data_IF_710470578235
#
_entry.id   IF_710470578235
#
_cell.length_a   1.000
_cell.length_b   1.000
_cell.length_c   1.000
_cell.angle_alpha   90.00
_cell.angle_beta   90.00
_cell.angle_gamma   90.00
#
_symmetry.space_group_name_H-M   'P 1'
#
loop_
_entity.id
_entity.type
_entity.pdbx_description
1 polymer ?
#
# COMPACT_ATOMS: atom_id res chain seq x y z
N UNK A 1 23.83 -20.62 -5.43
CA UNK A 1 22.59 -21.24 -4.47
C UNK A 1 22.42 -22.05 -3.56
N UNK A 2 22.41 -21.60 -2.50
CA UNK A 2 21.79 -22.69 -0.77
C UNK A 2 21.00 -22.85 -0.96
N UNK A 3 20.80 -24.75 -0.89
CA UNK A 3 19.76 -24.91 -0.17
C UNK A 3 19.63 -25.53 1.38
N UNK A 4 17.92 -25.55 2.10
CA UNK A 4 18.07 -25.27 3.10
C UNK A 4 17.01 -25.88 3.65
N UNK A 5 16.97 -26.17 4.87
CA UNK A 5 15.64 -27.35 5.74
C UNK A 5 15.21 -25.92 6.22
N UNK A 6 13.77 -25.90 6.45
CA UNK A 6 12.78 -25.46 7.16
C UNK A 6 13.45 -25.05 8.30
N UNK A 7 13.78 -25.75 9.36
CA UNK A 7 14.32 -25.70 10.43
C UNK A 7 15.57 -25.18 10.59
N UNK A 8 16.32 -24.72 9.55
CA UNK A 8 18.12 -24.23 9.27
C UNK A 8 17.28 -22.72 9.29
N UNK A 9 16.22 -22.76 8.22
CA UNK A 9 15.76 -21.80 7.77
C UNK A 9 15.13 -20.06 9.32
N UNK A 10 14.42 -21.21 10.02
CA UNK A 10 13.95 -20.74 10.99
C UNK A 10 14.66 -20.07 12.05
N UNK A 11 15.84 -21.09 12.18
CA UNK A 11 16.87 -20.70 13.55
C UNK A 11 17.73 -19.74 13.09
N UNK A 12 17.80 -19.34 11.75
CA UNK A 12 18.99 -18.57 11.14
C UNK A 12 18.65 -17.52 10.24
N UNK A 13 17.33 -17.04 9.95
CA UNK A 13 16.50 -16.15 9.36
C UNK A 13 17.30 -15.09 8.76
N UNK A 14 17.98 -13.98 9.77
CA UNK A 14 18.55 -13.32 9.51
C UNK A 14 19.57 -13.22 8.62
N UNK A 15 20.32 -14.52 8.76
CA UNK A 15 21.47 -14.67 8.03
C UNK A 15 20.99 -14.98 5.95
N UNK A 16 19.64 -15.19 6.45
CA UNK A 16 19.49 -15.60 5.16
C UNK A 16 18.73 -14.57 4.19
N UNK A 17 18.35 -13.79 5.10
CA UNK A 17 17.41 -12.30 4.62
C UNK A 17 18.75 -11.73 4.06
N UNK A 18 19.81 -11.49 4.56
CA UNK A 18 21.28 -10.98 4.19
C UNK A 18 21.91 -11.43 3.34
N UNK A 19 21.91 -13.17 3.00
CA UNK A 19 22.33 -13.18 1.62
C UNK A 19 22.16 -12.96 0.62
N UNK A 20 20.56 -13.30 0.75
CA UNK A 20 19.13 -12.39 -0.54
C UNK A 20 19.50 -10.84 -1.12
N UNK A 21 19.88 -10.13 0.35
CA UNK A 21 19.88 -8.70 0.07
C UNK A 21 21.38 -8.88 -1.08
N UNK A 22 22.27 -9.37 -0.58
CA UNK A 22 23.53 -9.64 -1.32
C UNK A 22 23.52 -9.86 -2.46
N UNK A 23 22.21 -10.58 -3.07
CA UNK A 23 22.34 -11.38 -4.42
C UNK A 23 22.17 -12.55 -4.03
N UNK A 24 22.56 -13.33 -3.11
CA UNK A 24 22.67 -15.14 -3.38
C UNK A 24 21.55 -15.40 -3.76
N UNK A 25 21.33 -16.47 -4.20
CA UNK A 25 19.83 -17.51 -4.34
C UNK A 25 20.20 -18.58 -3.26
N UNK A 26 18.90 -18.19 -2.29
CA UNK A 26 18.64 -19.23 -1.50
C UNK A 26 16.95 -19.58 -1.43
N UNK A 27 17.64 -21.21 -1.43
CA UNK A 27 15.98 -22.10 -1.38
C UNK A 27 15.70 -22.98 -0.29
N UNK A 28 14.56 -22.57 0.24
CA UNK A 28 14.04 -23.35 1.51
C UNK A 28 13.19 -24.69 1.22
N UNK A 29 14.02 -25.65 1.30
CA UNK A 29 13.21 -26.87 1.24
C UNK A 29 12.15 -27.57 2.42
N UNK A 30 10.87 -28.00 2.14
CA UNK A 30 9.83 -28.15 3.13
C UNK A 30 9.53 -29.62 3.00
N UNK A 31 9.75 -30.35 3.35
CA UNK A 31 8.91 -31.92 2.87
C UNK A 31 9.31 -32.03 1.17
N UNK A 32 8.05 -32.38 0.44
CA UNK A 32 8.51 -32.57 -0.47
C UNK A 32 8.44 -31.26 -1.65
N UNK A 33 7.99 -30.17 -0.56
CA UNK A 33 7.90 -29.07 -2.34
C UNK A 33 9.77 -27.57 -1.77
N UNK A 34 9.74 -27.09 -2.82
CA UNK A 34 10.87 -26.24 -2.57
C UNK A 34 10.45 -24.72 -2.77
N UNK A 35 10.73 -23.70 -1.50
CA UNK A 35 10.41 -22.50 -1.91
C UNK A 35 11.77 -21.30 -2.46
N UNK A 36 11.72 -20.30 -3.36
CA UNK A 36 12.62 -19.38 -3.31
C UNK A 36 12.59 -18.03 -2.66
N UNK A 37 13.24 -18.08 -1.47
CA UNK A 37 13.77 -16.79 -0.80
C UNK A 37 13.65 -15.27 -2.06
N UNK A 38 12.76 -14.52 -1.88
CA UNK A 38 13.04 -13.46 -2.64
C UNK A 38 12.60 -12.17 -2.41
N UNK A 39 13.16 -11.60 -2.08
CA UNK A 39 12.64 -10.15 -1.59
C UNK A 39 11.98 -8.99 -2.23
N UNK A 40 10.52 -9.00 -1.75
CA UNK A 40 9.06 -8.61 -2.57
C UNK A 40 9.49 -6.36 -2.03
N UNK A 41 9.50 -6.62 -3.48
CA UNK A 41 9.99 -4.81 -3.77
C UNK A 41 8.37 -4.17 -3.77
N UNK A 42 8.40 -2.84 -3.98
CA UNK A 42 7.37 -1.67 -4.25
C UNK A 42 6.51 -2.43 -5.87
N UNK A 43 7.37 -2.89 -6.40
CA UNK A 43 6.80 -2.94 -7.52
C UNK A 43 6.22 -4.50 -7.72
N UNK A 44 6.09 -4.95 -6.95
CA UNK A 44 5.51 -6.47 -6.58
C UNK A 44 4.14 -6.07 -5.89
N UNK A 45 4.44 -5.20 -5.23
CA UNK A 45 3.48 -4.89 -3.66
C UNK A 45 2.08 -3.59 -4.75
N UNK A 46 2.73 -2.85 -5.51
CA UNK A 46 2.05 -2.06 -5.92
C UNK A 46 1.30 -2.27 -7.82
N UNK A 47 1.36 -3.21 -8.47
CA UNK A 47 1.20 -3.93 -9.19
C UNK A 47 0.53 -2.95 -10.89
N UNK A 48 -0.32 -2.56 -9.80
CA UNK A 48 -1.56 -2.09 -10.59
C UNK A 48 -1.64 -0.69 -10.45
N UNK A 49 -0.81 -0.02 -10.28
CA UNK A 49 -0.62 1.38 -9.75
C UNK A 49 1.11 2.17 -10.64
N UNK A 50 0.62 2.48 -11.91
CA UNK A 50 2.18 2.73 -12.85
C UNK A 50 3.14 3.41 -11.61
N UNK A 51 4.61 3.39 -12.08
CA UNK A 51 5.50 3.78 -11.12
C UNK A 51 5.40 5.43 -10.78
N UNK A 52 4.83 6.02 -11.91
CA UNK A 52 4.60 7.68 -12.12
C UNK A 52 3.97 8.15 -11.25
N UNK A 53 2.48 7.05 -10.88
CA UNK A 53 1.57 7.69 -10.12
C UNK A 53 2.12 7.00 -8.79
N UNK A 54 3.02 6.60 -8.30
CA UNK A 54 3.14 5.75 -6.95
C UNK A 54 3.49 7.11 -5.84
N UNK A 55 3.09 6.72 -4.64
CA UNK A 55 3.54 7.97 -3.85
C UNK A 55 3.45 7.22 -2.25
N UNK A 56 4.36 7.51 -1.70
CA UNK A 56 4.36 6.50 0.20
C UNK A 56 2.58 7.06 1.04
N UNK A 57 2.06 5.69 0.93
CA UNK A 57 0.36 5.66 1.57
C UNK A 57 0.95 6.18 3.05
N UNK A 58 1.75 6.02 3.53
CA UNK A 58 1.86 6.91 4.70
C UNK A 58 1.69 8.13 5.22
N UNK A 59 2.18 9.02 4.25
CA UNK A 59 2.17 10.48 4.47
C UNK A 59 0.70 10.75 4.05
N UNK A 60 0.11 10.32 3.48
CA UNK A 60 -1.86 10.60 3.52
C UNK A 60 -2.84 10.17 4.55
N UNK A 61 -1.90 8.65 4.86
CA UNK A 61 -3.03 7.78 5.84
C UNK A 61 -2.36 6.67 6.46
N UNK A 62 -2.29 6.55 8.06
CA UNK A 62 -2.12 5.29 8.70
C UNK A 62 -2.10 4.26 8.21
N UNK A 63 -3.16 3.91 7.60
CA UNK A 63 -3.66 2.42 6.94
C UNK A 63 -2.60 1.78 5.84
N UNK A 64 -1.49 2.74 5.05
CA UNK A 64 -0.69 2.04 4.33
C UNK A 64 -1.26 1.37 3.01
N UNK A 65 -2.81 1.79 3.23
CA UNK A 65 -3.29 0.95 1.66
C UNK A 65 -3.45 1.27 0.96
N UNK A 66 -2.92 0.42 -0.45
CA UNK A 66 -2.48 0.52 -1.84
C UNK A 66 -3.63 1.65 -2.20
N UNK A 67 -4.70 1.86 -2.11
CA UNK A 67 -5.42 3.33 -2.95
C UNK A 67 -4.93 4.65 -2.29
N UNK A 68 -4.17 4.69 -0.94
CA UNK A 68 -3.40 5.77 -0.73
C UNK A 68 -1.53 6.20 -1.38
N UNK A 69 -1.68 4.94 -1.78
CA UNK A 69 -0.52 5.01 -2.78
C UNK A 69 -0.67 5.37 -3.91
N UNK A 70 -1.51 5.69 -4.49
CA UNK A 70 -1.88 6.14 -5.83
C UNK A 70 -2.34 7.40 -5.87
N UNK A 71 -1.22 8.41 -6.38
CA UNK A 71 -1.53 9.82 -6.83
C UNK A 71 -2.71 10.16 -7.37
N UNK A 72 -3.43 9.37 -8.40
CA UNK A 72 -5.32 9.64 -8.93
C UNK A 72 -6.00 9.87 -7.74
N UNK A 73 -5.98 8.65 -7.07
CA UNK A 73 -6.99 8.67 -6.14
C UNK A 73 -6.96 9.84 -4.98
N UNK A 74 -5.92 10.28 -4.73
CA UNK A 74 -5.37 11.36 -3.62
C UNK A 74 -6.07 12.60 -4.52
N UNK A 75 -5.59 12.93 -6.12
CA UNK A 75 -6.40 14.13 -6.49
C UNK A 75 -7.95 14.22 -6.97
N UNK A 76 -8.28 12.56 -6.83
CA UNK A 76 -9.82 12.82 -6.78
C UNK A 76 -10.71 13.02 -5.64
N UNK A 77 -9.86 12.54 -4.39
CA UNK A 77 -10.19 12.90 -3.13
C UNK A 77 -10.30 14.28 -2.87
N UNK A 78 -8.93 15.20 -3.18
CA UNK A 78 -8.71 16.19 -3.19
C UNK A 78 -9.75 17.22 -3.67
N UNK A 79 -10.21 16.84 -5.04
CA UNK A 79 -10.97 17.72 -6.28
C UNK A 79 -12.36 17.49 -5.41
N UNK A 80 -12.87 16.20 -4.62
CA UNK A 80 -13.77 16.12 -3.77
C UNK A 80 -14.12 17.02 -3.11
N UNK A 81 -13.24 17.05 -1.70
CA UNK A 81 -12.79 17.92 -0.70
C UNK A 81 -13.32 19.55 -1.13
N UNK A 82 -12.51 19.96 -2.47
CA UNK A 82 -12.72 21.05 -3.13
C UNK A 82 -13.75 21.70 -3.53
N UNK A 83 -14.59 20.74 -4.44
CA UNK A 83 -15.67 20.61 -4.73
C UNK A 83 -16.58 20.48 -3.65
N UNK A 84 -16.13 20.05 -2.48
CA UNK A 84 -17.48 20.05 -1.58
C UNK A 84 -17.59 21.16 -0.74
N UNK A 85 -18.34 22.47 -1.47
CA UNK A 85 -19.70 23.44 -1.35
C UNK A 85 -20.45 22.51 -1.56
N UNK A 86 -20.93 20.94 -1.40
CA UNK A 86 -21.83 20.30 -1.36
C UNK A 86 -22.06 19.61 -0.44
N UNK A 87 -21.20 19.83 0.86
CA UNK A 87 -21.73 19.30 2.17
C UNK A 87 -21.89 20.69 3.20
N UNK A 88 -23.40 21.02 2.81
CA UNK A 88 -23.88 22.48 3.03
C UNK A 88 -23.92 22.42 4.60
N UNK A 89 -23.30 23.29 5.00
CA UNK A 89 -22.90 23.44 6.61
C UNK A 89 -23.79 23.82 7.16
N UNK A 90 -25.15 23.19 7.25
CA UNK A 90 -26.77 23.88 7.91
C UNK A 90 -26.27 24.33 9.37
N UNK A 91 -26.05 25.28 9.90
CA UNK A 91 -24.98 25.59 10.91
C UNK A 91 -26.75 26.21 11.74
N UNK A 92 -27.33 27.22 10.64
CA UNK A 92 -28.71 28.26 11.46
C UNK A 92 -29.97 28.01 10.44
N UNK A 93 -31.24 28.53 11.11
CA UNK A 93 -32.34 28.13 10.33
C UNK A 93 -32.54 28.57 8.92
N UNK A 94 -31.65 29.68 9.13
CA UNK A 94 -31.88 30.53 7.50
C UNK A 94 -30.72 29.80 6.27
N UNK A 95 -30.02 28.78 7.04
CA UNK A 95 -29.15 28.72 6.07
C UNK A 95 -30.08 27.10 4.95
N UNK A 96 -30.57 26.53 6.54
CA UNK A 96 -31.84 24.91 6.20
C UNK A 96 -32.61 26.15 5.11
N UNK A 97 -33.05 27.12 5.37
CA UNK A 97 -34.38 27.74 4.83
C UNK A 97 -33.80 27.90 2.99
N UNK A 98 -32.84 29.01 2.78
CA UNK A 98 -32.03 29.01 1.85
C UNK A 98 -31.81 27.82 1.15
N UNK A 99 -31.57 26.94 1.33
CA UNK A 99 -31.35 25.32 0.59
C UNK A 99 -31.98 25.23 0.39
N UNK A 100 -33.14 24.97 1.22
CA UNK A 100 -34.74 24.19 0.75
C UNK A 100 -35.62 25.48 -0.33
N UNK A 101 -35.18 26.64 -0.38
CA UNK A 101 -35.68 27.42 -1.95
C UNK A 101 -34.56 27.37 -2.84
N UNK A 102 -33.57 26.65 -2.78
CA UNK A 102 -32.57 26.22 -3.92
C UNK A 102 -33.09 25.10 -4.81
N UNK A 103 -33.39 24.37 -4.34
CA UNK A 103 -33.98 22.95 -4.91
C UNK A 103 -35.39 23.51 -5.86
#
# INVERSE_FOLDING_TARGET
MKIITSREFRNNQKKYFDMVDNNEQVVVKRKNRAYKLVPVTEDDILVDIPKEYRTNPYEISPSGDTFWADKRNIEKVKKAIENKEVAAQLKNTEDIQNFLNSL
#
